data_IF_530966886787
#
_entry.id   IF_530966886787
#
_cell.length_a   1.000
_cell.length_b   1.000
_cell.length_c   1.000
_cell.angle_alpha   90.00
_cell.angle_beta   90.00
_cell.angle_gamma   90.00
#
_symmetry.space_group_name_H-M   'P 1'
#
loop_
_entity.id
_entity.type
_entity.pdbx_description
1 polymer ?
#
# COMPACT_ATOMS: atom_id res chain seq x y z
N UNK A 1 -12.89 -23.27 -40.90
CA UNK A 1 -12.18 -23.50 -39.67
C UNK A 1 -11.35 -23.18 -38.50
N UNK A 2 -11.51 -23.50 -37.84
CA UNK A 2 -11.16 -22.95 -36.13
C UNK A 2 -9.65 -23.03 -36.23
N UNK A 3 -9.55 -21.74 -35.10
CA UNK A 3 -8.14 -22.27 -34.46
C UNK A 3 -6.51 -21.15 -34.93
N UNK A 4 -6.10 -20.80 -34.38
CA UNK A 4 -6.07 -20.07 -33.17
C UNK A 4 -5.30 -19.24 -32.94
N UNK A 5 -5.86 -17.97 -31.84
CA UNK A 5 -5.37 -17.31 -30.79
C UNK A 5 -4.35 -18.03 -29.56
N UNK A 6 -2.93 -17.64 -30.17
CA UNK A 6 -2.39 -17.83 -28.76
C UNK A 6 -2.50 -16.61 -27.67
N UNK A 7 -3.06 -16.79 -26.81
CA UNK A 7 -3.20 -15.82 -25.48
C UNK A 7 -1.78 -15.94 -24.83
N UNK A 8 -1.26 -14.35 -25.47
CA UNK A 8 -0.18 -14.29 -24.62
C UNK A 8 -0.57 -13.47 -23.21
N UNK A 9 -0.94 -14.32 -22.22
CA UNK A 9 -1.20 -14.40 -21.12
C UNK A 9 -0.50 -13.53 -20.10
N UNK A 10 1.04 -13.13 -20.55
CA UNK A 10 1.93 -12.68 -19.63
C UNK A 10 2.85 -11.94 -19.99
N UNK A 11 2.20 -10.75 -19.96
CA UNK A 11 3.37 -9.34 -20.13
C UNK A 11 2.08 -7.94 -19.29
N UNK A 12 3.05 -7.84 -18.07
CA UNK A 12 2.51 -6.83 -17.39
C UNK A 12 2.07 -7.28 -15.84
N UNK A 13 2.68 -8.05 -15.29
CA UNK A 13 2.96 -8.23 -13.83
C UNK A 13 4.75 -7.68 -13.24
N UNK A 14 4.66 -6.33 -13.48
CA UNK A 14 5.51 -5.64 -13.28
C UNK A 14 5.61 -4.16 -12.47
N UNK A 15 6.36 -3.32 -12.18
CA UNK A 15 6.47 -2.28 -10.72
C UNK A 15 5.22 -1.48 -10.63
N UNK A 16 5.39 -1.12 -12.52
CA UNK A 16 3.87 0.26 -12.80
C UNK A 16 2.64 -0.34 -12.52
N UNK A 17 2.28 -1.17 -12.29
CA UNK A 17 0.75 -1.80 -11.90
C UNK A 17 0.79 -1.46 -10.11
N UNK A 18 2.30 -0.91 -9.68
CA UNK A 18 2.22 -0.57 -7.85
C UNK A 18 1.84 0.67 -8.12
N UNK A 19 3.07 1.72 -9.00
CA UNK A 19 2.71 2.67 -8.74
C UNK A 19 1.50 3.51 -9.45
N UNK A 20 0.97 2.62 -10.64
CA UNK A 20 -0.62 3.61 -10.65
C UNK A 20 -1.40 2.54 -9.60
N UNK A 21 -1.27 1.56 -8.47
CA UNK A 21 -2.69 1.37 -7.55
C UNK A 21 -1.82 2.48 -6.57
N UNK A 22 -0.69 2.94 -6.36
CA UNK A 22 -0.44 4.29 -5.33
C UNK A 22 -0.45 5.41 -5.61
N UNK A 23 -1.34 5.73 -6.79
CA UNK A 23 -1.49 7.11 -7.22
C UNK A 23 -2.76 7.24 -7.40
N UNK A 24 -3.44 6.23 -7.79
CA UNK A 24 -5.50 6.34 -8.09
C UNK A 24 -6.22 5.53 -6.72
N UNK A 25 -5.22 4.80 -5.81
CA UNK A 25 -6.26 4.24 -4.35
C UNK A 25 -6.45 5.83 -3.82
N UNK A 26 -7.63 6.34 -3.93
CA UNK A 26 -8.27 7.20 -3.22
C UNK A 26 -8.64 6.19 -2.32
N UNK A 27 -8.17 6.50 -0.49
CA UNK A 27 -9.58 5.86 0.52
C UNK A 27 -10.03 6.94 0.73
N UNK A 28 -11.93 6.44 0.11
CA UNK A 28 -12.65 6.91 -0.19
C UNK A 28 -13.23 7.67 1.22
N UNK A 29 -12.91 7.35 2.58
CA UNK A 29 -14.10 7.59 3.66
C UNK A 29 -13.10 9.00 4.50
N UNK A 30 -11.54 9.08 4.52
CA UNK A 30 -11.02 9.92 5.60
C UNK A 30 -11.16 11.33 4.79
N UNK A 31 -11.07 11.22 3.04
CA UNK A 31 -11.29 12.46 2.56
C UNK A 31 -12.67 12.52 1.76
N UNK A 32 -14.11 11.69 2.51
CA UNK A 32 -15.16 12.15 2.89
C UNK A 32 -15.54 13.12 3.86
N UNK A 33 -15.08 13.22 4.46
CA UNK A 33 -15.00 14.37 5.51
C UNK A 33 -14.92 15.96 5.13
N UNK A 34 -13.66 15.81 3.87
CA UNK A 34 -13.25 17.14 3.46
C UNK A 34 -13.67 16.74 2.09
N UNK A 35 -14.74 18.50 1.97
CA UNK A 35 -15.28 18.05 0.32
C UNK A 35 -13.89 18.46 -0.47
N UNK A 36 -14.29 17.96 -2.34
CA UNK A 36 -13.18 17.71 -3.11
C UNK A 36 -12.64 19.22 -3.10
N UNK A 37 -13.25 20.54 -3.07
CA UNK A 37 -12.80 21.34 -3.07
C UNK A 37 -11.52 22.37 -2.25
N UNK A 38 -11.70 21.89 -0.35
CA UNK A 38 -11.16 21.78 0.59
C UNK A 38 -9.78 20.49 0.47
N UNK A 39 -9.80 19.58 -0.31
CA UNK A 39 -8.67 18.90 -1.03
C UNK A 39 -8.32 19.37 -1.67
N UNK A 40 -8.22 20.41 -3.00
CA UNK A 40 -7.90 20.91 -3.99
C UNK A 40 -6.77 21.74 -3.15
N UNK A 41 -7.09 22.63 -1.87
CA UNK A 41 -6.48 23.56 -0.98
C UNK A 41 -4.96 23.36 0.28
N UNK A 42 -5.30 21.76 -0.12
CA UNK A 42 -4.36 21.15 0.64
C UNK A 42 -3.14 20.74 0.29
N UNK A 43 -2.00 21.49 0.68
CA UNK A 43 -0.43 20.70 0.09
C UNK A 43 0.10 19.10 -0.17
N UNK A 44 0.28 19.13 -1.01
CA UNK A 44 0.79 17.36 -0.93
C UNK A 44 1.17 16.91 0.42
N UNK A 45 1.96 17.52 0.95
CA UNK A 45 2.48 16.98 2.73
C UNK A 45 1.00 17.01 3.51
N UNK A 46 0.11 17.71 3.67
CA UNK A 46 -0.55 17.77 4.40
C UNK A 46 -1.89 16.60 3.71
N UNK A 47 -2.32 16.56 2.85
CA UNK A 47 -2.97 15.63 1.65
C UNK A 47 -2.48 13.95 2.67
N UNK A 48 -0.84 13.97 2.29
CA UNK A 48 -0.06 12.58 2.69
C UNK A 48 -0.56 12.52 3.92
N UNK A 49 0.05 12.82 5.01
CA UNK A 49 -0.25 13.39 6.12
C UNK A 49 -1.93 12.82 6.92
N UNK A 50 -2.99 13.63 6.29
CA UNK A 50 -4.40 13.20 6.31
C UNK A 50 -4.34 11.66 5.92
N UNK A 51 -4.19 10.98 4.56
CA UNK A 51 -4.07 9.53 4.37
C UNK A 51 -3.50 8.50 5.36
N UNK A 52 -2.23 9.64 5.92
CA UNK A 52 -1.22 8.66 7.01
C UNK A 52 -1.99 8.60 8.59
N UNK A 53 -2.39 9.16 9.04
CA UNK A 53 -2.97 9.87 10.05
C UNK A 53 -3.68 8.50 10.92
N UNK A 54 -4.81 7.54 9.93
CA UNK A 54 -5.48 6.51 10.59
C UNK A 54 -4.99 5.45 9.85
N UNK A 55 -3.73 5.32 9.26
CA UNK A 55 -2.74 4.16 8.49
C UNK A 55 -2.57 3.76 9.77
N UNK A 56 -3.06 1.85 10.38
CA UNK A 56 -1.85 1.35 11.10
C UNK A 56 -0.81 1.52 10.76
N UNK A 57 -0.26 1.59 12.06
CA UNK A 57 1.48 1.54 11.85
C UNK A 57 1.84 0.25 11.82
N UNK A 58 2.75 -0.01 11.16
CA UNK A 58 3.66 -1.54 11.19
C UNK A 58 4.44 -1.99 12.36
N UNK A 59 4.51 -2.91 12.93
CA UNK A 59 5.02 -3.75 13.84
C UNK A 59 6.57 -3.78 13.65
N UNK A 60 7.25 -3.33 14.79
CA UNK A 60 8.72 -3.43 14.83
C UNK A 60 9.11 -4.87 15.21
N UNK A 61 9.99 -4.88 13.87
CA UNK A 61 10.74 -6.28 13.69
C UNK A 61 11.55 -6.52 14.90
N UNK A 62 11.52 -7.93 15.19
CA UNK A 62 12.43 -8.30 16.41
C UNK A 62 13.93 -7.89 16.48
N UNK A 63 14.56 -7.51 15.62
CA UNK A 63 15.96 -7.04 15.70
C UNK A 63 15.37 -5.33 16.57
N UNK A 64 14.19 -4.75 15.34
CA UNK A 64 14.40 -3.33 16.30
C UNK A 64 13.73 -3.43 17.71
N UNK A 65 13.14 -4.39 17.99
CA UNK A 65 12.62 -4.09 19.50
C UNK A 65 13.69 -4.82 20.32
N UNK A 66 14.94 -5.73 19.72
CA UNK A 66 16.28 -5.86 20.57
C UNK A 66 17.04 -4.23 20.54
N UNK A 67 17.30 -3.78 19.18
CA UNK A 67 18.17 -2.69 19.30
C UNK A 67 17.73 -1.65 20.45
N UNK A 68 16.15 -1.68 20.40
CA UNK A 68 15.38 -0.51 21.25
C UNK A 68 15.83 -0.93 22.71
N UNK A 69 15.75 -1.91 22.98
CA UNK A 69 15.82 -2.32 24.68
C UNK A 69 17.83 -2.42 24.97
N UNK A 70 18.14 -2.31 23.69
CA UNK A 70 19.48 -2.14 24.15
C UNK A 70 20.16 -0.84 24.02
N UNK A 71 19.44 -0.16 23.17
CA UNK A 71 19.90 1.12 23.31
C UNK A 71 18.93 1.89 24.91
N UNK A 72 18.05 1.49 25.18
CA UNK A 72 17.09 1.41 26.60
C UNK A 72 17.80 1.12 27.81
N UNK A 73 18.47 -0.01 27.81
CA UNK A 73 19.53 -0.20 28.86
C UNK A 73 20.99 0.01 28.92
N UNK A 74 21.66 0.55 27.73
CA UNK A 74 23.13 0.81 27.32
C UNK A 74 23.16 1.91 28.46
N UNK A 75 24.38 2.31 29.27
CA UNK A 75 24.77 3.66 30.54
C UNK A 75 25.75 4.31 29.79
N UNK A 76 26.36 3.79 28.63
CA UNK A 76 27.00 4.46 28.14
C UNK A 76 26.65 5.59 26.83
N UNK A 77 26.73 6.60 27.60
CA UNK A 77 26.12 7.81 26.98
C UNK A 77 27.36 8.62 25.75
N UNK A 78 28.51 8.41 25.59
CA UNK A 78 29.59 8.92 25.28
C UNK A 78 29.70 8.28 24.12
N UNK A 79 29.48 7.45 23.86
CA UNK A 79 29.80 7.11 22.64
C UNK A 79 29.01 7.53 21.53
N UNK A 80 29.72 7.17 20.67
CA UNK A 80 28.58 7.61 19.18
C UNK A 80 27.35 6.43 19.14
N UNK A 81 25.88 7.08 19.10
CA UNK A 81 25.10 6.05 18.96
C UNK A 81 25.56 5.04 17.50
N UNK A 82 25.94 5.65 16.38
CA UNK A 82 26.04 4.92 14.92
C UNK A 82 27.12 3.60 15.58
N UNK A 83 27.93 4.09 16.44
CA UNK A 83 29.37 2.79 16.60
C UNK A 83 28.29 2.21 17.62
N UNK A 84 27.24 2.26 18.54
CA UNK A 84 26.99 1.40 19.63
C UNK A 84 26.13 0.82 18.70
N UNK A 85 25.30 1.02 17.73
CA UNK A 85 24.13 0.44 16.57
C UNK A 85 25.60 -0.51 15.72
N UNK A 86 26.65 -0.64 15.61
CA UNK A 86 26.64 -1.24 14.67
C UNK A 86 27.34 -2.36 15.87
N UNK A 87 27.73 -2.19 16.44
CA UNK A 87 27.89 -3.19 18.18
C UNK A 87 27.01 -4.10 18.09
N UNK A 88 25.66 -3.58 18.41
CA UNK A 88 24.34 -4.22 18.76
C UNK A 88 23.79 -5.00 17.57
N UNK A 89 23.85 -4.28 16.40
CA UNK A 89 23.76 -5.54 15.05
C UNK A 89 25.06 -6.54 15.13
N UNK A 90 26.18 -6.40 15.70
CA UNK A 90 26.86 -8.13 15.30
C UNK A 90 26.23 -8.65 16.31
N UNK A 91 26.29 -8.09 17.86
CA UNK A 91 25.51 -9.11 18.95
C UNK A 91 24.14 -9.71 18.82
N UNK A 92 23.22 -9.06 17.78
CA UNK A 92 22.49 -9.73 17.17
C UNK A 92 22.44 -10.85 16.20
N UNK A 93 23.51 -10.52 15.52
CA UNK A 93 23.81 -11.75 14.39
C UNK A 93 24.47 -13.07 14.87
N UNK A 94 25.59 -12.92 16.26
CA UNK A 94 25.81 -14.02 16.65
C UNK A 94 25.09 -14.71 18.25
N UNK A 95 23.78 -13.44 18.51
CA UNK A 95 22.85 -13.74 19.47
C UNK A 95 22.16 -15.28 19.82
N UNK A 96 22.41 -16.11 20.38
CA UNK A 96 21.46 -17.81 20.51
C UNK A 96 19.89 -17.34 20.84
N UNK A 97 19.58 -18.77 19.90
CA UNK A 97 17.92 -18.04 19.38
C UNK A 97 17.11 -17.65 20.84
N UNK A 98 17.63 -18.42 21.91
CA UNK A 98 16.82 -17.94 23.37
C UNK A 98 16.91 -16.60 23.52
N UNK A 99 17.93 -15.73 23.01
CA UNK A 99 18.50 -14.52 23.25
C UNK A 99 17.22 -13.91 21.97
N UNK A 100 17.12 -14.18 21.69
CA UNK A 100 15.95 -13.66 19.62
C UNK A 100 14.80 -14.68 20.47
N UNK A 101 14.23 -15.21 21.23
CA UNK A 101 13.05 -15.76 21.51
C UNK A 101 11.80 -14.65 21.87
N UNK A 102 12.66 -14.07 22.95
CA UNK A 102 11.47 -12.58 23.58
C UNK A 102 11.30 -12.29 22.36
N UNK A 103 12.11 -11.23 21.58
CA UNK A 103 11.84 -10.04 20.80
C UNK A 103 10.89 -10.89 19.23
N UNK A 104 11.18 -12.11 19.07
CA UNK A 104 10.44 -12.91 18.45
C UNK A 104 8.93 -13.08 18.47
N UNK A 105 8.98 -13.17 19.68
CA UNK A 105 7.65 -13.53 20.18
C UNK A 105 6.73 -11.83 20.20
N UNK A 106 7.07 -11.60 20.78
CA UNK A 106 6.45 -9.66 21.10
C UNK A 106 6.13 -9.65 19.60
N UNK A 107 7.33 -9.50 18.69
CA UNK A 107 6.67 -9.41 17.00
C UNK A 107 5.66 -10.10 16.63
N UNK A 108 5.67 -11.31 16.92
CA UNK A 108 4.33 -12.20 16.54
C UNK A 108 3.18 -11.54 16.45
N UNK A 109 3.02 -11.28 18.31
CA UNK A 109 1.67 -10.98 18.91
C UNK A 109 1.71 -9.57 18.18
N UNK A 110 2.29 -8.62 18.28
CA UNK A 110 2.49 -7.50 17.84
C UNK A 110 1.40 -7.22 16.22
N UNK A 111 2.59 -8.39 15.53
CA UNK A 111 2.32 -8.34 13.95
C UNK A 111 0.66 -8.84 13.86
N UNK A 112 0.10 -9.94 14.51
CA UNK A 112 -0.87 -10.51 14.30
C UNK A 112 -2.08 -9.44 14.94
N UNK A 113 -1.79 -8.56 15.76
CA UNK A 113 -2.88 -7.34 15.70
C UNK A 113 -3.08 -6.81 14.96
N UNK A 114 -1.42 -6.09 14.23
CA UNK A 114 -1.55 -5.20 13.32
C UNK A 114 -2.29 -6.02 12.22
N UNK A 115 -2.64 -7.27 11.91
CA UNK A 115 -2.85 -7.62 11.06
C UNK A 115 -4.08 -7.26 10.83
N UNK A 116 -4.97 -7.79 11.94
CA UNK A 116 -6.22 -7.34 12.27
C UNK A 116 -6.73 -5.85 12.41
N UNK A 117 -6.72 -5.33 12.62
CA UNK A 117 -6.39 -3.34 12.82
C UNK A 117 -6.46 -3.25 11.38
N UNK A 118 -4.81 -3.27 10.34
CA UNK A 118 -4.95 -3.12 8.91
C UNK A 118 -5.70 -4.28 8.13
N UNK A 119 -6.70 -5.29 8.76
CA UNK A 119 -7.24 -5.70 7.22
C UNK A 119 -8.73 -4.60 7.63
N UNK A 120 -9.30 -4.40 9.39
CA UNK A 120 -10.28 -3.50 9.52
C UNK A 120 -10.38 -2.10 8.87
N UNK A 121 -9.18 -1.41 9.04
CA UNK A 121 -8.57 -0.36 8.33
C UNK A 121 -8.57 -0.15 6.85
N UNK A 122 -8.64 -1.38 6.25
CA UNK A 122 -8.75 -1.88 5.11
C UNK A 122 -9.79 -1.55 4.03
N UNK A 123 -10.67 -2.14 4.43
CA UNK A 123 -12.24 -2.30 4.69
C UNK A 123 -12.89 -1.02 4.50
N UNK A 124 -12.63 -0.30 5.45
CA UNK A 124 -12.89 0.83 5.80
C UNK A 124 -12.80 1.65 4.76
N UNK A 125 -11.89 2.09 4.79
CA UNK A 125 -10.61 3.17 4.07
C UNK A 125 -10.80 2.64 2.57
N UNK A 126 -10.11 1.36 2.27
CA UNK A 126 -9.42 0.86 0.36
C UNK A 126 -10.75 0.31 -0.22
N UNK A 127 -12.08 1.00 -0.02
CA UNK A 127 -13.24 1.08 -0.92
C UNK A 127 -12.88 1.60 -2.35
N UNK A 128 -12.41 0.94 -3.68
CA UNK A 128 -12.61 1.49 -4.41
C UNK A 128 -13.56 2.21 -5.37
N UNK A 129 -13.29 3.42 -5.63
CA UNK A 129 -14.81 3.30 -6.55
C UNK A 129 -15.38 2.94 -7.64
N UNK A 130 -16.75 2.61 -7.56
CA UNK A 130 -17.47 1.76 -8.92
C UNK A 130 -16.50 1.95 -10.05
N UNK A 131 -15.57 3.33 -10.52
CA UNK A 131 -15.35 3.40 -11.87
C UNK A 131 -13.99 3.10 -12.06
N UNK A 132 -13.06 3.32 -10.91
CA UNK A 132 -11.37 2.73 -10.61
C UNK A 132 -12.12 0.98 -11.13
N UNK A 133 -12.99 -0.29 -9.94
CA UNK A 133 -13.21 -0.80 -10.21
C UNK A 133 -13.26 -0.94 -12.00
N UNK A 134 -14.23 -0.67 -12.27
CA UNK A 134 -14.19 -0.87 -14.16
C UNK A 134 -13.45 -0.14 -14.73
N UNK A 135 -12.12 1.06 -14.40
CA UNK A 135 -10.97 1.03 -15.09
C UNK A 135 -10.39 0.02 -15.04
N UNK A 136 -9.64 -0.48 -13.73
CA UNK A 136 -8.93 -1.49 -13.42
C UNK A 136 -9.02 -3.00 -14.20
N UNK A 137 -10.77 -3.16 -14.04
CA UNK A 137 -10.71 -4.72 -15.52
C UNK A 137 -11.15 -4.19 -17.08
N UNK A 138 -10.37 -2.95 -17.10
CA UNK A 138 -9.99 -3.05 -18.55
C UNK A 138 -8.84 -2.11 -18.84
N UNK A 139 -8.20 -1.25 -18.49
CA UNK A 139 -6.69 -0.82 -18.86
C UNK A 139 -5.57 -1.49 -18.60
N UNK A 140 -5.46 -2.37 -18.11
CA UNK A 140 -4.46 -4.01 -18.28
C UNK A 140 -4.56 -4.63 -19.83
N UNK A 141 -5.63 -4.25 -20.05
CA UNK A 141 -6.24 -5.38 -21.69
C UNK A 141 -5.70 -4.37 -22.57
N UNK A 142 -5.83 -3.19 -22.19
CA UNK A 142 -5.99 -2.05 -23.56
C UNK A 142 -4.46 -1.46 -23.91
N UNK A 143 -4.15 -1.47 -22.50
CA UNK A 143 -2.59 -0.57 -22.14
C UNK A 143 -1.50 -0.94 -23.22
N UNK A 144 -0.92 -0.44 -23.87
CA UNK A 144 0.41 -0.54 -25.01
C UNK A 144 1.49 -0.11 -24.17
N UNK A 145 2.62 -0.67 -25.11
CA UNK A 145 3.95 -0.58 -24.73
C UNK A 145 4.46 1.20 -25.04
N UNK A 146 3.79 1.41 -26.15
CA UNK A 146 3.78 2.88 -26.64
C UNK A 146 3.05 3.96 -25.59
N UNK A 147 3.73 4.33 -24.93
CA UNK A 147 3.25 5.11 -23.67
C UNK A 147 2.41 6.50 -23.97
N UNK A 148 2.83 6.92 -25.16
CA UNK A 148 2.00 7.96 -25.43
C UNK A 148 0.98 7.80 -26.42
N UNK A 149 0.54 7.05 -26.96
CA UNK A 149 -0.93 6.27 -26.84
C UNK A 149 -1.92 5.69 -25.29
N UNK A 150 -1.14 5.75 -24.78
CA UNK A 150 -1.91 5.08 -23.32
C UNK A 150 -2.88 6.39 -23.00
N UNK A 151 -2.89 7.50 -23.28
CA UNK A 151 -3.57 8.70 -22.94
C UNK A 151 -4.59 8.76 -23.77
N UNK A 152 -4.94 8.44 -24.59
CA UNK A 152 -6.00 8.05 -25.67
C UNK A 152 -6.78 7.10 -25.00
N UNK A 153 -6.18 5.31 -24.25
CA UNK A 153 -6.62 4.98 -23.96
C UNK A 153 -7.53 4.94 -22.68
N UNK A 154 -6.99 6.07 -21.85
CA UNK A 154 -7.37 6.54 -21.03
C UNK A 154 -8.73 7.29 -21.55
N UNK A 155 -8.81 8.30 -22.18
CA UNK A 155 -9.86 9.09 -22.60
C UNK A 155 -10.94 8.61 -23.28
N UNK A 156 -10.86 7.22 -23.88
CA UNK A 156 -11.70 5.95 -24.11
C UNK A 156 -12.50 5.55 -22.88
N UNK A 157 -11.83 4.79 -22.31
CA UNK A 157 -12.21 4.28 -20.94
C UNK A 157 -13.45 5.48 -20.40
N UNK A 158 -12.93 6.66 -20.03
CA UNK A 158 -13.64 7.65 -19.49
C UNK A 158 -15.09 7.97 -20.08
N UNK A 159 -15.07 7.91 -21.35
CA UNK A 159 -16.58 7.74 -22.48
C UNK A 159 -17.06 6.69 -22.23
N UNK A 160 -16.29 5.61 -21.95
CA UNK A 160 -17.00 4.23 -22.06
C UNK A 160 -17.81 3.87 -20.30
N UNK A 161 -17.37 5.00 -19.50
CA UNK A 161 -17.53 4.74 -18.12
C UNK A 161 -18.63 5.42 -18.11
N UNK A 162 -18.82 6.80 -18.87
CA UNK A 162 -19.72 8.07 -18.83
C UNK A 162 -21.50 7.46 -19.51
N UNK A 163 -20.81 6.59 -20.27
CA UNK A 163 -21.82 5.72 -21.37
C UNK A 163 -22.47 4.53 -20.51
N UNK A 164 -22.12 4.08 -19.04
CA UNK A 164 -22.82 2.96 -18.54
C UNK A 164 -24.14 3.85 -18.17
N UNK A 165 -25.23 2.89 -17.87
CA UNK A 165 -26.09 2.83 -17.18
C UNK A 165 -25.92 2.69 -15.62
N UNK A 166 -26.73 3.58 -14.61
CA UNK A 166 -26.35 3.75 -13.13
C UNK A 166 -26.47 2.04 -12.46
N UNK A 167 -27.13 1.31 -12.80
CA UNK A 167 -26.92 0.13 -12.60
C UNK A 167 -26.14 -0.67 -12.94
N UNK A 168 -25.37 -0.32 -14.05
CA UNK A 168 -24.03 -0.96 -14.61
C UNK A 168 -22.86 -0.57 -14.02
N UNK A 169 -23.13 0.64 -13.34
CA UNK A 169 -21.99 1.33 -12.37
C UNK A 169 -22.26 0.62 -11.33
N UNK A 170 -23.22 0.65 -10.75
CA UNK A 170 -23.40 -0.08 -9.25
C UNK A 170 -22.83 -1.57 -9.68
N UNK A 171 -22.52 -2.66 -10.25
CA UNK A 171 -22.27 -3.47 -10.53
C UNK A 171 -20.51 -3.59 -10.20
N UNK A 172 -19.75 -2.50 -9.97
CA UNK A 172 -18.64 -2.30 -10.13
C UNK A 172 -18.28 -1.88 -8.39
N UNK A 173 -19.00 -1.64 -7.84
CA UNK A 173 -19.24 -1.43 -6.20
C UNK A 173 -18.24 -2.28 -5.30
N UNK A 174 -18.69 -3.66 -6.00
CA UNK A 174 -18.26 -4.81 -5.14
C UNK A 174 -17.05 -5.46 -5.67
N UNK A 175 -17.00 -6.04 -6.76
CA UNK A 175 -15.72 -6.07 -7.60
C UNK A 175 -13.83 -6.11 -7.11
N UNK A 176 -13.78 -6.59 -5.94
CA UNK A 176 -12.25 -6.90 -5.38
C UNK A 176 -11.21 -7.59 -6.51
#
# INVERSE_FOLDING_TARGET
MFNGLKNSTSQLTGPMLWSFKRFFSVDSALLQELSRAEMRKLSPTKLKELKLQHKPKAPKSAYQLFIKHKFATNTDKDTNPRDLLGRFASEWKTAPEEVKAPFVKTHKEAAAEYAKEFQAWKEKYTVRSPYMNFFMSIYPKRVVKDFSQNSSIMKQIAEEWNALSPEQKESYRSKD
#
